data_IF_724868660403
#
_entry.id   IF_724868660403
#
_cell.length_a   1.000
_cell.length_b   1.000
_cell.length_c   1.000
_cell.angle_alpha   90.00
_cell.angle_beta   90.00
_cell.angle_gamma   90.00
#
_symmetry.space_group_name_H-M   'P 1'
#
loop_
_entity.id
_entity.type
_entity.pdbx_description
1 polymer ?
#
# COMPACT_ATOMS: atom_id res chain seq x y z
N UNK A 1 -4.46 30.79 11.03
CA UNK A 1 -5.54 30.67 9.48
C UNK A 1 -6.10 32.21 9.87
N UNK A 2 -4.96 32.58 8.47
CA UNK A 2 -5.21 34.14 8.24
C UNK A 2 -5.87 34.41 7.27
N UNK A 3 -7.16 35.63 7.83
CA UNK A 3 -8.70 35.73 6.87
C UNK A 3 -7.44 36.83 5.47
N UNK A 4 -7.41 36.27 4.25
CA UNK A 4 -6.61 37.37 3.60
C UNK A 4 -7.96 37.69 2.66
N UNK A 5 -8.31 39.20 2.90
CA UNK A 5 -9.84 39.53 2.41
C UNK A 5 -9.40 39.74 0.89
N UNK A 6 -9.94 38.67 -0.23
CA UNK A 6 -10.20 38.91 -1.15
C UNK A 6 -10.29 40.58 -1.80
N UNK A 7 -9.86 41.69 -2.17
CA UNK A 7 -9.96 42.58 -3.24
C UNK A 7 -11.34 42.04 -3.98
N UNK A 8 -12.30 42.84 -3.61
CA UNK A 8 -13.00 43.08 -4.76
C UNK A 8 -12.74 43.56 -5.76
N UNK A 9 -13.05 42.96 -7.01
CA UNK A 9 -12.54 43.60 -8.10
C UNK A 9 -13.66 44.80 -8.58
N UNK A 10 -13.86 45.49 -8.63
CA UNK A 10 -14.39 46.32 -9.15
C UNK A 10 -14.93 46.39 -10.67
N UNK A 11 -15.79 45.46 -10.75
CA UNK A 11 -16.41 45.29 -12.47
C UNK A 11 -16.64 46.67 -12.99
N UNK A 12 -16.15 47.20 -13.52
CA UNK A 12 -16.18 48.51 -14.82
C UNK A 12 -17.30 47.79 -15.64
N UNK A 13 -18.43 47.58 -15.83
CA UNK A 13 -19.05 47.31 -16.65
C UNK A 13 -18.74 48.28 -18.55
N UNK A 14 -18.11 47.42 -18.76
CA UNK A 14 -17.80 47.50 -20.29
C UNK A 14 -19.41 48.05 -21.18
N UNK A 15 -19.56 48.72 -21.99
CA UNK A 15 -20.48 48.75 -22.57
C UNK A 15 -20.80 47.44 -23.47
N UNK A 16 -21.96 47.07 -23.17
CA UNK A 16 -22.06 45.81 -23.62
C UNK A 16 -22.35 45.94 -25.22
N UNK A 17 -21.37 44.49 -26.21
CA UNK A 17 -21.15 44.71 -27.48
C UNK A 17 -22.71 44.92 -28.10
N UNK A 18 -23.89 44.68 -27.32
CA UNK A 18 -25.53 45.35 -27.48
C UNK A 18 -25.46 46.36 -27.85
N UNK A 19 -24.69 47.74 -27.40
CA UNK A 19 -25.21 49.26 -26.92
C UNK A 19 -24.05 49.63 -28.30
N UNK A 20 -23.49 48.97 -28.86
CA UNK A 20 -22.80 49.50 -29.93
C UNK A 20 -23.20 48.96 -31.36
N UNK A 21 -23.99 47.47 -31.54
CA UNK A 21 -24.59 47.25 -32.65
C UNK A 21 -25.99 47.91 -32.71
N UNK A 22 -25.94 48.82 -30.99
CA UNK A 22 -27.70 49.18 -31.52
C UNK A 22 -27.15 50.96 -32.16
N UNK A 23 -26.18 51.51 -31.69
CA UNK A 23 -25.88 52.68 -31.79
C UNK A 23 -25.26 52.63 -33.87
N UNK A 24 -24.86 51.97 -33.90
CA UNK A 24 -24.42 51.22 -35.95
C UNK A 24 -25.42 51.27 -36.26
N UNK A 25 -26.82 50.76 -35.89
CA UNK A 25 -27.90 50.17 -36.74
C UNK A 25 -28.36 51.60 -36.80
N UNK A 26 -28.50 52.50 -35.75
CA UNK A 26 -29.46 53.78 -35.39
C UNK A 26 -28.42 54.79 -36.26
N UNK A 27 -27.43 54.88 -36.75
CA UNK A 27 -26.46 55.35 -37.59
C UNK A 27 -27.06 54.99 -38.58
N UNK A 28 -26.71 53.32 -39.37
CA UNK A 28 -27.25 53.22 -40.69
C UNK A 28 -28.70 53.65 -40.89
N UNK A 29 -29.61 53.75 -40.09
CA UNK A 29 -31.15 53.90 -40.50
C UNK A 29 -30.84 55.00 -41.03
N UNK A 30 -30.59 56.15 -39.79
CA UNK A 30 -30.49 57.63 -40.35
C UNK A 30 -29.61 58.08 -41.47
N UNK A 31 -28.47 57.35 -41.89
CA UNK A 31 -27.89 57.55 -42.84
C UNK A 31 -28.38 56.75 -44.59
N UNK A 32 -29.36 56.00 -44.55
CA UNK A 32 -30.60 55.57 -45.28
C UNK A 32 -31.50 56.34 -45.24
N UNK A 33 -32.62 56.61 -44.42
CA UNK A 33 -33.00 57.63 -44.22
C UNK A 33 -32.53 59.27 -45.10
N UNK A 34 -31.89 59.53 -44.64
CA UNK A 34 -30.65 61.08 -44.98
C UNK A 34 -30.82 60.32 -46.78
N UNK A 35 -30.07 59.84 -47.42
CA UNK A 35 -30.15 59.19 -48.82
C UNK A 35 -31.06 58.92 -49.42
N UNK A 36 -32.41 58.26 -48.95
CA UNK A 36 -33.87 58.42 -49.41
C UNK A 36 -34.34 59.79 -49.52
N UNK A 37 -34.41 60.40 -48.27
CA UNK A 37 -35.12 61.91 -48.67
C UNK A 37 -33.77 62.87 -49.46
N UNK A 38 -32.59 62.67 -49.39
CA UNK A 38 -31.99 63.36 -50.03
C UNK A 38 -32.30 63.10 -51.90
N UNK A 39 -32.75 61.96 -52.06
CA UNK A 39 -32.87 61.66 -53.54
C UNK A 39 -33.79 62.44 -53.92
N UNK A 40 -35.07 62.06 -52.67
CA UNK A 40 -36.43 62.77 -53.06
C UNK A 40 -36.34 64.21 -53.28
N UNK A 41 -35.63 64.73 -52.58
CA UNK A 41 -35.47 65.98 -53.09
C UNK A 41 -34.84 66.82 -54.43
N UNK A 42 -33.52 66.17 -54.36
CA UNK A 42 -32.64 66.21 -55.40
C UNK A 42 -33.24 65.58 -57.03
N UNK A 43 -33.99 64.52 -56.77
CA UNK A 43 -34.40 64.06 -58.33
C UNK A 43 -35.70 64.75 -58.68
N UNK A 44 -35.87 66.07 -58.29
CA UNK A 44 -36.72 66.94 -59.36
C UNK A 44 -36.25 67.59 -60.82
N UNK A 45 -36.27 66.30 -61.36
CA UNK A 45 -36.17 66.85 -62.50
C UNK A 45 -37.46 66.83 -64.15
N UNK A 46 -37.86 67.68 -64.40
CA UNK A 46 -38.25 68.25 -65.70
C UNK A 46 -39.46 66.98 -65.87
N UNK A 47 -40.73 67.42 -66.35
CA UNK A 47 -42.07 67.47 -67.43
C UNK A 47 -42.40 65.96 -67.85
N UNK A 48 -42.02 65.40 -67.87
CA UNK A 48 -42.33 63.63 -68.54
C UNK A 48 -42.23 62.44 -67.61
N UNK A 49 -41.63 62.37 -66.50
CA UNK A 49 -41.61 61.22 -66.09
C UNK A 49 -42.30 61.41 -64.99
N UNK A 50 -44.07 60.64 -64.64
CA UNK A 50 -44.99 60.21 -64.12
C UNK A 50 -44.19 59.38 -62.61
N UNK A 51 -43.00 60.19 -61.56
CA UNK A 51 -42.30 58.59 -60.39
C UNK A 51 -41.07 59.67 -60.73
N UNK A 52 -40.70 59.43 -59.07
CA UNK A 52 -39.53 60.31 -58.62
C UNK A 52 -38.32 58.91 -59.13
N UNK A 53 -38.22 58.00 -59.33
CA UNK A 53 -37.89 57.03 -59.33
C UNK A 53 -37.78 56.53 -61.01
N UNK A 54 -38.56 56.81 -61.94
CA UNK A 54 -39.28 55.87 -63.16
C UNK A 54 -38.28 56.66 -64.28
N UNK A 55 -37.31 57.68 -63.91
CA UNK A 55 -36.37 58.37 -64.92
C UNK A 55 -35.08 58.42 -64.85
N UNK A 56 -34.81 57.33 -64.33
CA UNK A 56 -33.05 56.92 -64.22
C UNK A 56 -32.78 55.56 -64.87
N UNK A 57 -31.42 55.76 -65.18
CA UNK A 57 -31.02 54.91 -66.19
C UNK A 57 -30.50 54.23 -65.26
N UNK A 58 -29.96 52.45 -65.95
CA UNK A 58 -29.23 51.30 -64.77
C UNK A 58 -27.58 52.05 -64.78
N UNK A 59 -27.52 52.37 -65.02
CA UNK A 59 -25.95 53.27 -64.83
C UNK A 59 -26.00 54.17 -63.79
N UNK A 60 -27.09 55.29 -63.44
CA UNK A 60 -26.88 56.20 -62.36
C UNK A 60 -27.98 55.40 -61.23
N UNK A 61 -28.65 54.00 -61.47
CA UNK A 61 -28.96 53.56 -60.26
C UNK A 61 -27.78 52.63 -59.12
N UNK A 62 -26.70 52.19 -60.34
CA UNK A 62 -25.79 51.26 -59.73
C UNK A 62 -24.46 52.68 -58.86
N UNK A 63 -24.30 53.93 -59.70
CA UNK A 63 -23.38 55.11 -59.13
C UNK A 63 -24.29 55.05 -57.65
N UNK A 64 -25.75 56.12 -57.39
CA UNK A 64 -25.79 55.91 -56.66
C UNK A 64 -26.13 55.07 -55.50
N UNK A 65 -26.23 53.45 -55.54
CA UNK A 65 -26.48 52.76 -54.92
C UNK A 65 -24.82 52.21 -54.00
N UNK A 66 -23.73 52.41 -54.95
CA UNK A 66 -22.49 52.76 -54.66
C UNK A 66 -22.21 53.39 -53.73
N UNK A 67 -22.64 54.72 -54.44
CA UNK A 67 -22.54 56.46 -52.94
C UNK A 67 -23.18 56.19 -51.82
N UNK A 68 -24.61 55.43 -52.12
CA UNK A 68 -24.78 55.34 -50.35
C UNK A 68 -24.79 53.98 -49.73
N UNK A 69 -24.18 52.60 -50.23
CA UNK A 69 -24.01 51.79 -49.42
C UNK A 69 -22.04 51.15 -49.65
N UNK A 70 -21.50 52.44 -49.98
CA UNK A 70 -20.20 52.37 -49.83
C UNK A 70 -19.89 52.62 -48.43
N UNK A 71 -20.43 54.07 -47.71
CA UNK A 71 -19.49 54.29 -46.57
C UNK A 71 -20.39 53.45 -45.04
N UNK A 72 -21.62 53.41 -45.98
CA UNK A 72 -22.64 52.27 -44.69
C UNK A 72 -22.15 51.14 -44.72
N UNK A 73 -21.36 50.13 -45.60
CA UNK A 73 -20.12 49.37 -45.64
C UNK A 73 -18.96 49.33 -44.88
N UNK A 74 -18.50 50.49 -44.88
CA UNK A 74 -17.52 51.17 -44.12
C UNK A 74 -17.38 51.19 -42.26
N UNK A 75 -18.83 51.81 -42.54
CA UNK A 75 -19.30 51.99 -40.72
C UNK A 75 -19.32 50.44 -39.81
N UNK A 76 -19.85 49.47 -40.58
CA UNK A 76 -19.94 48.24 -40.15
C UNK A 76 -18.76 47.68 -40.32
N UNK A 77 -17.97 47.44 -41.33
CA UNK A 77 -16.31 46.90 -41.01
C UNK A 77 -15.31 47.67 -39.62
N UNK A 78 -15.43 49.11 -39.00
CA UNK A 78 -15.49 49.69 -37.92
C UNK A 78 -15.93 49.45 -36.65
N UNK A 79 -17.10 48.78 -36.70
CA UNK A 79 -17.98 48.75 -36.30
C UNK A 79 -17.65 46.66 -35.58
N UNK A 80 -17.25 46.20 -36.51
CA UNK A 80 -17.07 44.89 -36.53
C UNK A 80 -15.35 44.60 -35.71
N UNK A 81 -14.61 45.27 -36.48
CA UNK A 81 -12.99 45.44 -35.79
C UNK A 81 -13.24 46.28 -34.34
N UNK A 82 -14.28 46.66 -34.19
CA UNK A 82 -14.29 46.90 -32.45
C UNK A 82 -14.41 46.47 -31.87
N UNK A 83 -15.60 45.58 -31.60
CA UNK A 83 -16.28 44.84 -31.25
C UNK A 83 -15.20 43.36 -31.26
N UNK A 84 -14.17 43.11 -32.56
CA UNK A 84 -13.26 41.93 -32.40
C UNK A 84 -12.44 42.66 -31.26
N UNK A 85 -11.98 43.51 -31.33
CA UNK A 85 -10.77 44.04 -30.50
C UNK A 85 -10.52 44.10 -28.93
N UNK A 86 -11.98 44.33 -28.72
CA UNK A 86 -12.83 44.04 -27.18
C UNK A 86 -12.63 42.31 -26.97
N UNK A 87 -12.88 41.65 -27.35
CA UNK A 87 -13.23 40.55 -27.31
C UNK A 87 -11.42 39.57 -26.99
N UNK A 88 -10.78 39.81 -27.97
CA UNK A 88 -9.49 39.64 -27.81
C UNK A 88 -8.47 39.80 -26.43
N UNK A 89 -8.99 41.42 -26.00
CA UNK A 89 -8.66 42.26 -24.91
C UNK A 89 -9.01 41.12 -24.06
N UNK A 90 -10.44 40.71 -23.92
CA UNK A 90 -10.89 40.26 -22.24
C UNK A 90 -10.39 38.85 -22.60
N UNK A 91 -10.12 38.04 -23.55
CA UNK A 91 -9.51 36.65 -23.69
C UNK A 91 -8.49 36.59 -23.11
N UNK A 92 -7.25 37.60 -23.33
CA UNK A 92 -6.02 37.97 -22.94
C UNK A 92 -6.11 38.11 -21.62
N UNK A 93 -7.17 38.82 -21.07
CA UNK A 93 -7.38 38.58 -19.65
C UNK A 93 -7.33 37.59 -18.46
N UNK A 94 -8.43 36.63 -19.39
CA UNK A 94 -8.90 35.57 -18.98
C UNK A 94 -7.53 34.76 -19.06
N UNK A 95 -6.98 34.69 -20.12
CA UNK A 95 -5.61 33.64 -20.19
C UNK A 95 -4.55 33.90 -19.36
N UNK A 96 -4.52 34.93 -18.83
CA UNK A 96 -3.32 35.36 -17.76
C UNK A 96 -3.70 34.86 -16.38
N UNK A 97 -5.41 35.06 -16.04
CA UNK A 97 -6.10 34.38 -15.04
C UNK A 97 -5.50 32.72 -14.85
N UNK A 98 -5.93 32.42 -16.17
CA UNK A 98 -6.08 30.74 -15.96
C UNK A 98 -4.52 30.18 -15.93
N UNK A 99 -3.68 31.10 -16.27
CA UNK A 99 -2.13 30.79 -16.37
C UNK A 99 -1.77 31.41 -14.72
N UNK A 100 -1.95 31.36 -13.93
CA UNK A 100 -2.06 32.19 -12.26
C UNK A 100 -2.28 30.96 -11.85
N UNK A 101 -3.49 30.05 -12.03
CA UNK A 101 -4.35 29.34 -11.32
C UNK A 101 -3.71 27.89 -11.78
N UNK A 102 -3.16 27.95 -13.33
CA UNK A 102 -2.20 26.67 -13.43
C UNK A 102 -1.13 26.75 -12.68
N UNK A 103 -0.46 27.67 -12.50
CA UNK A 103 0.68 27.84 -11.54
C UNK A 103 0.57 27.36 -10.48
N UNK A 104 -0.33 28.07 -9.65
CA UNK A 104 -0.99 27.58 -8.19
C UNK A 104 -1.35 26.06 -8.38
N UNK A 105 -1.77 25.10 -8.64
CA UNK A 105 -2.72 24.19 -9.31
C UNK A 105 -1.17 23.19 -9.37
N UNK A 106 -0.04 23.65 -9.87
CA UNK A 106 1.10 23.00 -10.23
C UNK A 106 1.83 22.85 -8.74
N UNK A 107 2.24 24.13 -8.06
CA UNK A 107 2.11 24.04 -6.58
C UNK A 107 1.89 22.93 -6.05
N UNK A 108 0.33 23.31 -5.78
CA UNK A 108 -0.43 22.09 -4.86
C UNK A 108 -0.12 20.32 -5.08
N UNK A 109 -0.03 20.51 -6.76
CA UNK A 109 0.08 19.21 -7.07
C UNK A 109 1.28 18.56 -6.81
N UNK A 110 3.09 19.31 -7.12
CA UNK A 110 4.17 19.27 -6.30
C UNK A 110 4.33 18.99 -4.89
N UNK A 111 3.31 19.90 -4.12
CA UNK A 111 2.96 19.73 -2.70
C UNK A 111 2.62 18.32 -2.19
N UNK A 112 1.79 17.73 -2.68
CA UNK A 112 0.68 16.50 -2.94
C UNK A 112 1.87 15.24 -3.44
N UNK A 113 2.37 15.51 -4.36
CA UNK A 113 3.60 14.54 -4.57
C UNK A 113 4.93 14.29 -3.35
N UNK A 114 5.17 15.20 -2.82
CA UNK A 114 6.03 15.27 -1.73
C UNK A 114 5.56 14.49 -0.98
N UNK A 115 4.43 14.88 -0.65
CA UNK A 115 3.55 14.36 0.80
C UNK A 115 3.28 12.77 0.59
N UNK A 116 3.03 12.44 -0.76
CA UNK A 116 2.54 10.99 -1.18
C UNK A 116 3.62 10.32 -1.26
N UNK A 117 5.39 10.98 -1.47
CA UNK A 117 6.44 10.38 -1.28
C UNK A 117 7.43 9.84 0.04
N UNK A 118 6.76 11.29 0.95
CA UNK A 118 6.90 11.12 2.39
C UNK A 118 6.28 9.62 3.10
N UNK A 119 4.53 9.89 2.72
CA UNK A 119 4.02 9.04 3.09
C UNK A 119 4.32 7.52 2.68
N UNK A 120 4.30 7.06 1.46
CA UNK A 120 5.33 5.98 0.68
C UNK A 120 6.58 5.42 1.84
N UNK A 121 7.37 6.21 2.16
CA UNK A 121 8.74 6.20 2.58
C UNK A 121 8.57 5.76 3.98
N UNK A 122 7.13 6.76 4.92
CA UNK A 122 6.73 5.68 6.03
C UNK A 122 6.33 4.82 6.33
N UNK A 123 5.00 4.18 4.97
CA UNK A 123 4.73 2.90 5.02
C UNK A 123 5.99 1.75 5.01
N UNK A 124 6.85 1.91 4.04
CA UNK A 124 8.07 1.22 3.78
C UNK A 124 8.16 0.78 5.37
N UNK A 125 8.58 2.03 6.06
CA UNK A 125 9.49 1.94 7.67
C UNK A 125 8.54 1.22 8.21
N UNK A 126 6.68 1.52 8.45
CA UNK A 126 6.49 0.50 8.72
C UNK A 126 6.14 -1.33 8.52
N UNK A 127 6.10 -1.00 7.49
CA UNK A 127 6.22 -2.68 7.33
C UNK A 127 7.83 -3.41 7.39
N UNK A 128 8.88 -2.60 7.54
CA UNK A 128 10.09 -3.52 7.70
C UNK A 128 9.86 -3.68 9.09
N UNK A 129 9.57 -2.14 10.27
CA UNK A 129 9.55 -3.04 11.28
C UNK A 129 8.33 -4.08 11.64
N UNK A 130 7.12 -4.00 11.17
CA UNK A 130 6.31 -5.17 11.45
C UNK A 130 7.15 -6.79 10.79
N UNK A 131 7.99 -6.31 9.83
CA UNK A 131 8.42 -7.95 9.34
C UNK A 131 9.65 -8.45 10.30
N UNK A 132 10.40 -7.33 11.11
CA UNK A 132 11.11 -7.89 11.91
C UNK A 132 10.52 -8.39 13.31
N UNK A 133 9.04 -7.59 13.58
CA UNK A 133 8.52 -8.33 14.89
C UNK A 133 7.75 -9.67 14.80
N UNK A 134 7.67 -9.87 13.46
CA UNK A 134 7.14 -11.23 13.07
C UNK A 134 7.89 -12.19 13.24
N UNK A 135 8.87 -12.10 12.62
CA UNK A 135 10.54 -13.22 12.79
C UNK A 135 10.97 -13.25 14.36
N UNK A 136 10.79 -12.04 14.76
CA UNK A 136 11.40 -12.06 16.39
C UNK A 136 9.78 -13.14 17.24
N UNK A 137 8.97 -12.87 16.83
CA UNK A 137 8.03 -13.43 17.64
C UNK A 137 7.88 -15.24 17.20
N UNK A 138 8.24 -15.03 15.93
CA UNK A 138 8.64 -17.06 15.41
C UNK A 138 9.68 -17.61 16.10
N UNK A 139 10.69 -16.80 16.01
CA UNK A 139 11.93 -17.21 17.21
C UNK A 139 11.51 -17.41 18.65
N UNK A 140 10.44 -16.54 19.33
CA UNK A 140 10.35 -16.58 20.89
C UNK A 140 9.60 -18.26 20.80
N UNK A 141 8.33 -18.08 19.82
CA UNK A 141 7.15 -19.23 19.73
C UNK A 141 8.38 -20.54 19.78
N UNK A 142 9.36 -20.58 19.06
CA UNK A 142 10.06 -21.91 18.74
C UNK A 142 11.13 -22.08 19.99
N UNK A 143 11.46 -20.94 20.72
CA UNK A 143 12.28 -21.12 21.52
C UNK A 143 11.29 -21.93 23.21
N UNK A 144 9.74 -21.13 22.78
CA UNK A 144 9.33 -21.73 23.85
C UNK A 144 8.72 -22.85 23.95
N UNK A 145 8.27 -23.64 22.61
CA UNK A 145 8.13 -24.90 22.30
C UNK A 145 9.05 -25.76 22.68
N UNK A 146 10.59 -25.19 22.89
CA UNK A 146 11.55 -26.16 22.99
C UNK A 146 11.73 -26.26 24.04
N UNK A 147 11.63 -25.31 25.34
CA UNK A 147 11.40 -25.16 26.54
C UNK A 147 10.16 -26.06 27.13
N UNK A 148 9.40 -26.16 26.85
CA UNK A 148 7.97 -27.35 26.55
C UNK A 148 8.72 -28.56 26.33
N UNK A 149 8.95 -28.09 25.05
CA UNK A 149 9.82 -30.23 25.20
C UNK A 149 10.74 -30.66 26.01
N UNK A 150 11.28 -30.22 26.87
CA UNK A 150 12.54 -30.00 27.79
C UNK A 150 12.11 -30.60 29.15
N UNK A 151 10.65 -29.21 29.55
CA UNK A 151 9.98 -29.59 30.59
C UNK A 151 9.29 -30.68 30.91
N UNK A 152 8.46 -31.05 29.76
CA UNK A 152 7.83 -31.78 29.50
C UNK A 152 9.04 -33.81 29.65
N UNK A 153 9.85 -33.88 28.79
CA UNK A 153 10.57 -34.93 29.36
C UNK A 153 11.61 -34.52 30.52
N UNK A 154 11.54 -33.43 30.80
CA UNK A 154 12.15 -33.56 32.52
C UNK A 154 10.61 -34.16 33.57
N UNK A 155 9.45 -33.58 33.02
CA UNK A 155 8.23 -34.29 33.81
C UNK A 155 8.33 -35.89 34.02
N UNK A 156 8.51 -36.24 32.43
CA UNK A 156 8.23 -37.92 32.21
C UNK A 156 9.18 -38.55 33.09
N UNK A 157 10.72 -38.06 32.92
CA UNK A 157 11.60 -38.72 33.50
C UNK A 157 11.10 -39.14 35.19
N UNK A 158 11.10 -37.37 35.55
CA UNK A 158 11.39 -37.79 36.76
C UNK A 158 9.79 -38.26 37.56
N UNK A 159 8.74 -38.00 37.74
CA UNK A 159 7.58 -38.58 37.62
C UNK A 159 7.01 -40.31 37.37
N UNK A 160 7.56 -40.68 36.11
CA UNK A 160 7.18 -41.83 35.58
C UNK A 160 8.14 -42.62 35.41
N UNK A 161 9.73 -42.76 35.14
CA UNK A 161 10.72 -43.39 34.89
C UNK A 161 11.78 -43.27 35.86
N UNK A 162 11.75 -42.21 36.91
CA UNK A 162 12.73 -42.04 37.91
C UNK A 162 12.18 -43.26 39.04
N UNK A 163 13.53 -43.99 39.74
CA UNK A 163 12.93 -44.69 40.96
C UNK A 163 11.45 -45.65 40.49
N UNK A 164 11.34 -45.72 38.99
CA UNK A 164 10.95 -47.05 38.89
C UNK A 164 11.28 -48.44 38.10
N UNK A 165 11.01 -49.45 38.22
CA UNK A 165 11.94 -50.51 37.77
C UNK A 165 11.38 -50.82 36.50
N UNK A 166 11.52 -49.77 35.57
CA UNK A 166 11.04 -49.77 34.18
C UNK A 166 11.37 -50.32 33.22
N UNK A 167 12.57 -50.35 33.17
CA UNK A 167 13.40 -51.34 32.47
C UNK A 167 13.76 -53.32 32.44
N UNK A 168 13.42 -54.09 31.74
CA UNK A 168 13.70 -55.01 31.79
C UNK A 168 14.65 -55.87 31.06
N UNK A 169 16.02 -56.80 31.05
CA UNK A 169 17.09 -57.12 30.55
C UNK A 169 17.36 -58.56 31.20
N UNK A 170 18.29 -58.70 30.82
CA UNK A 170 19.13 -60.07 31.56
C UNK A 170 20.36 -60.07 32.46
N UNK A 171 20.54 -60.26 33.48
CA UNK A 171 21.84 -60.03 34.61
C UNK A 171 23.13 -60.89 33.66
N UNK A 172 24.04 -60.98 34.17
CA UNK A 172 25.45 -61.15 34.19
C UNK A 172 25.31 -62.91 34.30
N UNK A 173 24.37 -63.52 35.00
CA UNK A 173 23.93 -64.32 35.63
C UNK A 173 23.03 -65.12 34.96
N UNK A 174 22.37 -64.52 33.79
CA UNK A 174 21.27 -65.26 32.61
C UNK A 174 20.02 -64.91 33.18
N UNK A 175 19.56 -64.61 34.05
CA UNK A 175 18.03 -64.05 34.95
C UNK A 175 17.63 -63.05 34.13
N UNK A 176 16.37 -62.87 33.55
CA UNK A 176 15.54 -62.16 33.43
C UNK A 176 15.68 -61.08 34.51
N UNK A 177 14.95 -60.05 34.36
CA UNK A 177 14.25 -58.96 35.43
C UNK A 177 14.31 -57.24 35.17
N UNK A 178 13.46 -57.09 36.59
CA UNK A 178 13.23 -55.66 36.15
C UNK A 178 14.03 -54.84 36.86
N UNK A 179 14.62 -53.82 36.24
CA UNK A 179 15.55 -52.68 37.09
C UNK A 179 15.16 -51.66 36.47
N UNK A 180 16.54 -50.32 36.83
CA UNK A 180 15.58 -48.86 36.84
C UNK A 180 16.86 -48.09 38.08
N UNK A 181 16.70 -46.36 37.79
CA UNK A 181 17.43 -46.14 38.55
C UNK A 181 17.26 -45.83 39.92
N UNK A 182 18.19 -46.06 40.82
CA UNK A 182 18.28 -46.02 41.94
C UNK A 182 18.78 -44.52 42.90
N UNK A 183 19.32 -43.87 41.98
CA UNK A 183 19.74 -42.41 42.41
C UNK A 183 18.86 -41.27 42.96
N UNK A 184 19.41 -40.82 43.82
CA UNK A 184 18.54 -39.47 43.99
C UNK A 184 18.38 -38.62 42.71
N UNK A 185 17.39 -37.92 43.06
CA UNK A 185 16.54 -37.52 42.02
C UNK A 185 17.28 -36.40 42.23
N UNK A 186 17.68 -35.30 41.41
CA UNK A 186 18.10 -34.02 41.05
C UNK A 186 16.86 -33.47 41.59
N UNK A 187 17.50 -32.02 41.72
CA UNK A 187 16.27 -30.94 42.11
C UNK A 187 16.37 -30.35 40.66
N UNK A 188 17.10 -30.00 40.08
CA UNK A 188 17.57 -29.39 38.32
C UNK A 188 16.48 -29.90 37.41
N UNK A 189 16.36 -29.32 36.62
CA UNK A 189 16.07 -30.05 35.42
C UNK A 189 16.91 -30.93 34.41
N UNK A 190 17.91 -30.06 34.04
CA UNK A 190 18.77 -30.57 33.08
C UNK A 190 19.91 -30.98 33.92
N UNK A 191 20.28 -31.12 34.72
CA UNK A 191 20.59 -32.32 35.80
C UNK A 191 20.21 -33.55 35.67
N UNK A 192 19.02 -33.75 36.43
CA UNK A 192 17.61 -35.21 35.88
C UNK A 192 17.87 -35.33 34.22
N UNK A 193 18.22 -34.40 33.36
CA UNK A 193 17.70 -34.71 31.71
C UNK A 193 18.99 -35.41 31.96
N UNK A 194 20.68 -35.44 32.30
CA UNK A 194 21.81 -35.49 31.86
C UNK A 194 22.04 -36.60 32.84
N UNK A 195 21.68 -36.95 34.01
CA UNK A 195 21.92 -37.86 34.54
C UNK A 195 21.28 -39.43 34.16
N UNK A 196 19.90 -38.79 33.95
CA UNK A 196 19.36 -39.97 33.15
C UNK A 196 19.61 -40.20 32.09
N UNK A 197 20.31 -39.45 30.91
CA UNK A 197 20.69 -39.60 29.55
C UNK A 197 21.98 -40.45 29.86
N UNK A 198 22.97 -40.06 30.62
CA UNK A 198 24.27 -40.99 31.07
C UNK A 198 23.79 -42.50 31.31
N UNK A 199 22.93 -42.60 32.20
CA UNK A 199 21.85 -43.89 32.85
C UNK A 199 21.51 -44.47 31.83
N UNK A 200 20.73 -44.39 31.12
CA UNK A 200 20.26 -44.98 29.35
C UNK A 200 20.76 -44.94 28.41
N UNK A 201 22.94 -44.43 28.17
CA UNK A 201 23.60 -44.86 27.47
C UNK A 201 24.07 -45.77 28.01
N UNK A 202 24.64 -45.67 29.32
CA UNK A 202 26.05 -46.96 29.64
C UNK A 202 25.48 -47.40 31.57
N UNK A 203 24.93 -46.77 31.94
CA UNK A 203 24.29 -47.29 33.34
C UNK A 203 23.95 -48.29 33.61
N UNK A 204 23.02 -49.27 32.57
CA UNK A 204 22.39 -50.72 33.28
C UNK A 204 23.56 -51.43 32.97
N UNK A 205 24.19 -50.93 32.14
CA UNK A 205 25.89 -51.58 31.76
C UNK A 205 26.69 -52.41 32.74
N UNK A 206 27.09 -50.90 33.20
CA UNK A 206 27.54 -51.05 34.55
C UNK A 206 27.28 -51.60 35.91
N UNK A 207 25.37 -52.09 35.60
CA UNK A 207 24.61 -52.41 36.86
C UNK A 207 24.93 -54.14 36.69
N UNK A 208 25.33 -54.43 35.15
CA UNK A 208 25.61 -56.01 35.03
C UNK A 208 24.30 -56.25 34.21
N UNK A 209 24.05 -55.44 33.66
CA UNK A 209 22.19 -55.65 32.76
C UNK A 209 22.71 -55.72 31.46
N UNK A 210 22.08 -56.67 30.65
CA UNK A 210 22.47 -56.62 28.97
C UNK A 210 21.30 -56.68 28.37
N UNK A 211 21.05 -56.48 27.25
CA UNK A 211 19.71 -56.16 26.17
C UNK A 211 18.35 -55.67 26.98
N UNK A 212 18.85 -54.43 27.41
CA UNK A 212 17.57 -53.65 28.27
C UNK A 212 16.82 -53.67 27.24
N UNK A 213 15.43 -53.33 27.57
CA UNK A 213 13.98 -53.03 26.87
C UNK A 213 13.23 -52.23 27.78
N UNK A 214 12.70 -51.67 27.61
CA UNK A 214 11.34 -50.67 28.47
C UNK A 214 10.58 -52.32 28.81
N UNK A 215 10.06 -52.54 30.25
CA UNK A 215 8.93 -52.74 30.68
C UNK A 215 7.45 -52.79 29.88
N UNK A 216 6.74 -54.01 29.33
CA UNK A 216 5.50 -53.05 28.75
C UNK A 216 4.55 -52.08 29.29
N UNK A 217 5.33 -52.06 30.99
CA UNK A 217 3.70 -50.99 31.19
C UNK A 217 3.99 -49.89 31.11
N UNK A 218 5.68 -49.43 30.94
CA UNK A 218 6.22 -48.04 31.09
C UNK A 218 7.02 -47.83 29.18
N UNK A 219 6.25 -48.85 27.95
CA UNK A 219 7.12 -48.46 27.46
C UNK A 219 6.37 -47.51 26.59
N UNK A 220 4.62 -47.11 26.61
CA UNK A 220 4.05 -46.09 26.59
C UNK A 220 5.23 -44.52 26.83
N UNK A 221 5.28 -44.93 28.35
CA UNK A 221 6.40 -43.38 28.85
C UNK A 221 7.66 -43.26 28.29
N UNK A 222 8.10 -44.45 27.76
CA UNK A 222 9.57 -44.60 26.93
C UNK A 222 9.55 -43.67 25.83
N UNK A 223 8.04 -43.96 25.15
CA UNK A 223 7.61 -43.58 23.63
C UNK A 223 7.41 -42.12 23.84
N UNK A 224 6.54 -41.69 24.67
CA UNK A 224 6.35 -40.20 25.12
C UNK A 224 7.85 -39.28 25.39
N UNK A 225 8.85 -40.13 26.04
CA UNK A 225 9.90 -39.45 26.28
C UNK A 225 10.97 -39.15 25.44
N UNK A 226 11.18 -40.28 24.34
CA UNK A 226 11.61 -40.21 23.04
C UNK A 226 11.05 -38.67 22.13
N UNK A 227 9.16 -39.12 21.75
CA UNK A 227 8.78 -37.89 21.32
C UNK A 227 9.37 -36.66 21.57
N UNK A 228 9.11 -36.26 23.00
CA UNK A 228 9.36 -35.57 23.51
C UNK A 228 11.43 -34.73 23.17
N UNK A 229 12.17 -36.06 22.99
CA UNK A 229 13.68 -35.56 23.26
C UNK A 229 13.94 -35.36 21.37
N UNK A 230 12.78 -35.99 20.62
CA UNK A 230 13.56 -35.79 19.08
C UNK A 230 12.59 -34.28 18.66
N UNK A 231 11.38 -33.83 19.37
CA UNK A 231 11.28 -33.01 18.61
C UNK A 231 11.76 -31.68 19.57
N UNK A 232 12.46 -31.81 20.75
CA UNK A 232 13.92 -30.80 21.13
C UNK A 232 14.52 -30.90 19.94
N UNK A 233 15.46 -31.70 18.87
CA UNK A 233 16.24 -31.97 18.36
C UNK A 233 15.77 -31.23 16.94
N UNK A 234 14.68 -31.53 16.47
CA UNK A 234 13.97 -30.78 15.64
C UNK A 234 13.78 -29.31 15.27
N UNK A 235 13.95 -28.63 16.46
CA UNK A 235 13.11 -27.18 16.83
C UNK A 235 14.97 -26.67 16.82
N UNK A 236 15.89 -27.46 17.20
CA UNK A 236 17.13 -26.70 17.10
C UNK A 236 17.60 -26.37 15.81
N UNK A 237 16.98 -26.96 15.02
CA UNK A 237 17.67 -26.55 13.05
C UNK A 237 16.73 -25.20 12.94
N UNK A 238 15.85 -24.95 13.91
CA UNK A 238 15.05 -23.31 13.70
C UNK A 238 14.81 -22.13 14.15
N UNK A 239 15.94 -22.80 15.75
CA UNK A 239 16.17 -21.70 16.62
C UNK A 239 17.15 -20.81 16.43
N UNK A 240 18.32 -21.14 17.21
CA UNK A 240 20.04 -20.24 16.84
C UNK A 240 21.03 -21.64 17.41
N UNK A 241 22.66 -20.65 17.56
CA UNK A 241 22.91 -21.89 18.13
C UNK A 241 23.08 -22.28 19.53
N UNK A 242 22.31 -21.27 20.34
CA UNK A 242 22.34 -21.88 22.12
C UNK A 242 21.71 -22.93 21.80
N UNK A 243 20.32 -23.19 21.44
CA UNK A 243 19.74 -24.26 21.94
C UNK A 243 20.30 -25.95 21.44
N UNK A 244 21.22 -25.46 20.09
CA UNK A 244 22.36 -26.39 19.68
C UNK A 244 23.29 -27.35 20.68
N UNK A 245 23.61 -25.59 21.31
CA UNK A 245 24.93 -26.02 22.68
C UNK A 245 23.95 -26.57 23.75
N UNK A 246 22.81 -26.44 24.03
CA UNK A 246 21.72 -26.81 25.43
C UNK A 246 21.51 -28.24 25.01
N UNK A 247 21.24 -28.22 23.97
CA UNK A 247 21.02 -30.23 23.38
C UNK A 247 21.92 -30.81 23.45
N UNK A 248 23.43 -30.40 22.83
CA UNK A 248 25.08 -30.80 23.14
C UNK A 248 24.98 -31.15 24.91
N UNK A 249 24.91 -30.49 25.48
CA UNK A 249 25.34 -30.57 26.80
C UNK A 249 24.76 -31.61 27.67
N UNK A 250 22.82 -31.29 27.40
CA UNK A 250 22.10 -32.22 27.62
C UNK A 250 22.15 -33.43 27.69
N UNK A 251 23.10 -34.29 26.51
CA UNK A 251 23.11 -35.40 25.59
C UNK A 251 21.63 -36.29 25.22
N UNK A 252 20.78 -34.84 24.96
CA UNK A 252 19.55 -34.91 23.84
C UNK A 252 19.46 -36.03 23.01
N UNK A 253 21.01 -35.81 22.02
CA UNK A 253 20.62 -36.53 20.81
C UNK A 253 21.04 -37.85 21.23
N UNK A 254 22.16 -38.44 21.81
CA UNK A 254 22.31 -39.73 22.63
C UNK A 254 20.97 -40.22 23.50
N UNK A 255 20.06 -39.62 24.08
CA UNK A 255 19.21 -39.35 25.02
C UNK A 255 17.96 -40.38 23.86
N UNK A 256 17.44 -39.52 22.80
CA UNK A 256 16.45 -39.78 21.83
C UNK A 256 17.03 -40.82 20.87
N UNK A 257 18.68 -41.35 20.92
CA UNK A 257 18.58 -42.42 20.24
C UNK A 257 18.84 -43.87 21.11
N UNK A 258 19.08 -43.63 21.87
CA UNK A 258 18.82 -44.47 23.01
C UNK A 258 17.58 -45.23 23.40
N UNK A 259 16.55 -44.01 23.78
CA UNK A 259 15.22 -44.54 23.64
C UNK A 259 14.87 -44.82 22.66
N UNK A 260 15.01 -44.60 21.65
CA UNK A 260 14.14 -45.07 20.33
C UNK A 260 14.80 -47.22 20.24
N UNK A 261 16.10 -47.22 20.70
CA UNK A 261 16.39 -48.88 20.56
C UNK A 261 15.82 -49.35 21.90
N UNK A 262 15.25 -48.87 22.80
CA UNK A 262 15.16 -49.47 24.09
C UNK A 262 13.75 -49.78 23.72
N UNK A 263 12.80 -48.86 22.98
CA UNK A 263 11.50 -49.10 22.93
C UNK A 263 10.84 -49.65 21.96
N UNK A 264 12.25 -50.27 20.96
CA UNK A 264 11.92 -51.22 19.88
C UNK A 264 11.17 -50.55 18.56
N UNK A 265 11.62 -48.83 18.82
CA UNK A 265 10.82 -48.68 17.64
C UNK A 265 11.56 -48.61 16.16
N UNK A 266 10.94 -49.24 15.13
CA UNK A 266 11.30 -49.55 13.93
C UNK A 266 12.32 -48.27 13.67
N UNK A 267 13.60 -49.14 13.70
CA UNK A 267 14.46 -48.00 12.67
C UNK A 267 13.94 -47.53 11.24
N UNK A 268 13.33 -47.52 10.57
CA UNK A 268 12.98 -46.99 9.14
C UNK A 268 11.55 -46.20 9.65
N UNK A 269 11.05 -45.70 10.49
CA UNK A 269 10.03 -45.32 10.97
C UNK A 269 10.42 -43.93 12.28
#
# INVERSE_FOLDING_TARGET
>A
MNDLAIPEAREKKSPTSGAIIAWVSAASAVWLLAGILGLGYFAKSTASCDGTFSCLTIDAWGTYLSGVFAPLAFFWLVATVWIQSRELAQQREELVLTRQEFAHSREVMKAQAEEAANSARYIGLQTEILKRQEEQQILERRRNEFQYALNNLHGIIKHRLWKTPCFVGTNTGGNRGSFGITTPIPSDRDETIVVFSKYVQSGYAAQGWVNAEFEPAYQLSGVEAFDMADRAIDLVNQIDDFAGSEVRRLGIFELSHQLKVLCKMDPNR
#
